data_IF_206052101158
#
_entry.id   IF_206052101158
#
_cell.length_a   1.000
_cell.length_b   1.000
_cell.length_c   1.000
_cell.angle_alpha   90.00
_cell.angle_beta   90.00
_cell.angle_gamma   90.00
#
_symmetry.space_group_name_H-M   'P 1'
#
loop_
_entity.id
_entity.type
_entity.pdbx_description
1 polymer ?
#
# COMPACT_ATOMS: atom_id res chain seq x y z
N UNK A 1 32.27 -7.50 -90.72
CA UNK A 1 33.69 -7.82 -90.46
C UNK A 1 33.68 -9.28 -89.85
N UNK A 2 34.15 -9.99 -90.35
CA UNK A 2 33.92 -11.39 -90.06
C UNK A 2 34.50 -12.15 -88.91
N UNK A 3 33.98 -12.69 -87.75
CA UNK A 3 34.30 -13.85 -87.50
C UNK A 3 32.76 -14.51 -86.37
N UNK A 4 32.11 -15.45 -86.98
CA UNK A 4 32.68 -17.13 -85.99
C UNK A 4 32.45 -17.69 -84.77
N UNK A 5 31.88 -18.11 -83.72
CA UNK A 5 31.81 -19.34 -84.06
C UNK A 5 31.00 -19.58 -82.93
N UNK A 6 29.98 -20.22 -82.53
CA UNK A 6 29.81 -21.94 -82.39
C UNK A 6 28.83 -22.50 -81.34
N UNK A 7 27.32 -23.02 -81.36
CA UNK A 7 27.09 -24.13 -80.81
C UNK A 7 27.64 -24.27 -79.48
N UNK A 8 26.52 -24.77 -78.60
CA UNK A 8 25.65 -25.70 -78.53
C UNK A 8 24.72 -26.30 -78.04
N UNK A 9 23.30 -27.32 -78.14
CA UNK A 9 22.03 -27.81 -77.42
C UNK A 9 22.14 -27.92 -75.73
N UNK A 10 21.26 -27.50 -75.15
CA UNK A 10 20.83 -28.39 -74.13
C UNK A 10 19.03 -28.79 -73.92
N UNK A 11 18.65 -30.04 -73.88
CA UNK A 11 17.47 -30.42 -74.02
C UNK A 11 16.86 -30.25 -72.58
N UNK A 12 15.22 -30.53 -72.68
CA UNK A 12 14.47 -30.38 -71.78
C UNK A 12 14.18 -31.07 -70.87
N UNK A 13 14.15 -30.39 -69.31
CA UNK A 13 13.28 -31.36 -68.82
C UNK A 13 12.00 -30.59 -67.63
N UNK A 14 11.30 -31.43 -67.14
CA UNK A 14 10.05 -31.08 -67.09
C UNK A 14 10.01 -31.14 -65.29
N UNK A 15 8.92 -30.01 -65.46
CA UNK A 15 8.31 -30.21 -63.89
C UNK A 15 8.10 -31.56 -62.66
N UNK A 16 8.54 -31.48 -61.74
CA UNK A 16 7.91 -31.92 -60.75
C UNK A 16 8.50 -31.74 -59.19
N UNK A 17 8.57 -31.58 -57.93
CA UNK A 17 8.21 -31.22 -56.58
C UNK A 17 8.03 -30.67 -55.89
N UNK A 18 6.79 -30.47 -54.97
CA UNK A 18 6.05 -29.84 -54.21
C UNK A 18 7.09 -29.93 -52.81
N UNK A 19 7.71 -29.57 -52.12
CA UNK A 19 8.14 -29.39 -50.68
C UNK A 19 7.80 -28.42 -49.90
N UNK A 20 6.17 -28.63 -49.03
CA UNK A 20 5.81 -27.92 -48.09
C UNK A 20 6.27 -27.23 -47.34
N UNK A 21 6.51 -25.21 -47.52
CA UNK A 21 6.35 -24.57 -46.50
C UNK A 21 5.52 -24.09 -45.97
N UNK A 22 4.71 -25.05 -44.70
CA UNK A 22 4.01 -24.07 -43.78
C UNK A 22 4.51 -23.57 -42.73
N UNK A 23 5.14 -22.73 -43.49
CA UNK A 23 5.36 -21.36 -42.54
C UNK A 23 4.17 -20.78 -41.71
N UNK A 24 4.20 -21.27 -40.49
CA UNK A 24 2.61 -20.77 -39.76
C UNK A 24 2.79 -19.11 -39.51
N UNK A 25 1.66 -18.02 -39.30
CA UNK A 25 2.58 -17.02 -38.86
C UNK A 25 3.46 -16.86 -37.57
N UNK A 26 4.67 -16.43 -37.72
CA UNK A 26 5.44 -16.44 -36.42
C UNK A 26 4.71 -15.43 -35.28
N UNK A 27 3.67 -15.47 -34.75
CA UNK A 27 3.15 -14.96 -33.54
C UNK A 27 4.31 -14.09 -32.52
N UNK A 28 5.25 -13.15 -32.81
CA UNK A 28 6.10 -12.33 -32.27
C UNK A 28 5.61 -11.46 -31.82
N UNK A 29 4.43 -10.86 -31.35
CA UNK A 29 3.58 -9.81 -30.79
C UNK A 29 2.43 -10.92 -29.30
N UNK A 30 2.50 -12.02 -29.40
CA UNK A 30 2.20 -12.46 -28.07
C UNK A 30 2.61 -12.85 -26.49
N UNK A 31 4.19 -12.99 -26.51
CA UNK A 31 4.85 -12.88 -25.31
C UNK A 31 5.20 -11.82 -24.92
N UNK A 32 5.13 -10.70 -24.61
CA UNK A 32 5.61 -9.30 -23.73
C UNK A 32 4.90 -9.61 -22.55
N UNK A 33 3.67 -9.68 -22.62
CA UNK A 33 2.59 -9.83 -21.66
C UNK A 33 2.49 -10.77 -20.28
N UNK A 34 2.60 -11.76 -21.41
CA UNK A 34 2.62 -12.90 -20.23
C UNK A 34 3.85 -13.32 -19.62
N UNK A 35 4.76 -12.84 -19.93
CA UNK A 35 6.28 -13.14 -19.08
C UNK A 35 6.40 -11.48 -18.52
N UNK A 36 5.51 -10.74 -18.55
CA UNK A 36 5.31 -9.30 -17.42
C UNK A 36 4.29 -9.81 -16.60
N UNK A 37 2.83 -10.46 -16.87
CA UNK A 37 2.27 -10.72 -15.93
C UNK A 37 2.81 -11.96 -14.73
N UNK A 38 3.64 -13.00 -15.80
CA UNK A 38 3.80 -14.28 -14.95
C UNK A 38 5.14 -13.45 -13.61
N UNK A 39 6.03 -12.83 -14.56
CA UNK A 39 6.73 -12.04 -13.38
C UNK A 39 6.15 -11.01 -11.73
N UNK A 40 4.93 -10.40 -12.42
CA UNK A 40 3.73 -9.48 -11.46
C UNK A 40 3.46 -10.71 -10.39
N UNK A 41 2.93 -12.08 -10.94
CA UNK A 41 2.81 -12.72 -9.93
C UNK A 41 3.48 -13.22 -9.08
N UNK A 42 4.77 -13.75 -9.62
CA UNK A 42 5.69 -14.19 -8.54
C UNK A 42 6.09 -13.34 -7.82
N UNK A 43 6.61 -12.08 -7.81
CA UNK A 43 7.02 -11.08 -7.37
C UNK A 43 6.08 -10.49 -6.44
N UNK A 44 4.82 -10.49 -6.65
CA UNK A 44 3.52 -10.08 -5.26
C UNK A 44 3.37 -11.51 -4.45
N UNK A 45 3.98 -12.80 -4.81
CA UNK A 45 3.94 -13.90 -3.85
C UNK A 45 5.16 -13.58 -3.18
N UNK A 46 5.68 -13.09 -3.68
CA UNK A 46 7.31 -13.16 -2.94
C UNK A 46 7.02 -11.90 -1.81
N UNK A 47 6.25 -10.40 -2.30
CA UNK A 47 6.24 -9.36 -1.37
C UNK A 47 4.89 -9.92 0.15
N UNK A 48 3.71 -11.03 -0.74
CA UNK A 48 3.42 -11.40 0.54
C UNK A 48 3.83 -12.46 1.27
N UNK A 49 5.08 -13.22 1.09
CA UNK A 49 5.74 -13.97 1.66
C UNK A 49 6.73 -13.22 2.87
N UNK A 50 7.14 -11.97 2.39
CA UNK A 50 7.95 -10.89 3.21
C UNK A 50 6.84 -10.46 4.03
N UNK A 51 5.88 -10.01 3.30
CA UNK A 51 4.79 -9.61 5.03
C UNK A 51 4.58 -10.12 5.90
N UNK A 52 4.26 -11.65 5.50
CA UNK A 52 3.96 -12.78 6.55
C UNK A 52 5.07 -13.06 7.10
N UNK A 53 6.29 -13.11 6.77
CA UNK A 53 7.81 -13.28 7.37
C UNK A 53 7.62 -12.37 8.89
N UNK A 54 7.39 -10.74 8.15
CA UNK A 54 7.60 -9.79 9.02
C UNK A 54 6.50 -9.63 10.04
N UNK A 55 5.34 -10.15 9.98
CA UNK A 55 4.29 -10.98 11.01
C UNK A 55 4.82 -11.82 11.96
N UNK A 56 4.98 -13.13 11.10
CA UNK A 56 5.76 -14.09 12.04
C UNK A 56 6.69 -14.29 12.73
N UNK A 57 7.68 -13.49 12.39
CA UNK A 57 9.00 -12.97 13.49
C UNK A 57 8.60 -11.83 14.20
N UNK A 58 7.82 -11.11 14.54
CA UNK A 58 7.83 -10.09 15.36
C UNK A 58 6.56 -10.38 16.77
N UNK A 59 6.14 -11.98 16.08
CA UNK A 59 4.93 -12.11 16.85
C UNK A 59 5.18 -12.75 17.88
N UNK A 60 6.16 -13.78 18.30
CA UNK A 60 6.75 -13.71 19.69
C UNK A 60 7.24 -12.82 21.06
N UNK A 61 7.89 -11.57 19.91
CA UNK A 61 8.24 -10.68 20.69
C UNK A 61 7.16 -9.38 21.61
N UNK A 62 5.74 -9.50 20.85
CA UNK A 62 4.78 -9.03 21.44
C UNK A 62 3.93 -9.14 22.80
N UNK A 63 4.40 -10.24 23.57
CA UNK A 63 3.83 -10.54 24.88
C UNK A 63 5.12 -9.87 25.70
N UNK A 64 6.31 -9.37 25.48
CA UNK A 64 7.27 -9.05 26.42
C UNK A 64 7.20 -7.97 26.86
N UNK A 65 7.51 -7.67 27.96
CA UNK A 65 7.73 -6.55 28.63
C UNK A 65 8.57 -5.27 27.89
N UNK A 66 8.25 -4.73 27.84
CA UNK A 66 9.78 -3.44 26.77
C UNK A 66 10.22 -2.77 28.28
N UNK A 67 10.94 -2.30 28.06
CA UNK A 67 11.78 -1.71 29.27
C UNK A 67 11.80 -0.35 29.16
N UNK A 68 11.17 -0.10 27.79
CA UNK A 68 11.18 1.00 27.71
C UNK A 68 9.23 1.69 26.98
N UNK A 69 9.12 1.70 28.34
CA UNK A 69 7.62 2.06 28.88
C UNK A 69 7.44 3.76 28.06
N UNK A 70 7.66 3.91 26.81
CA UNK A 70 7.42 5.44 26.18
C UNK A 70 6.03 5.63 26.43
N UNK A 71 5.97 6.57 24.92
CA UNK A 71 4.24 6.34 25.13
C UNK A 71 3.25 6.22 24.65
N UNK A 72 3.70 4.37 25.02
CA UNK A 72 2.56 2.96 24.21
C UNK A 72 2.09 2.85 25.94
N UNK A 73 2.35 3.53 26.94
CA UNK A 73 1.51 3.55 28.38
C UNK A 73 0.11 4.23 28.46
N UNK A 74 0.49 5.37 27.60
CA UNK A 74 -0.51 6.58 27.26
C UNK A 74 -2.10 5.62 26.91
N UNK A 75 -1.76 4.85 25.50
CA UNK A 75 -2.77 4.55 24.85
C UNK A 75 -3.30 3.23 25.44
N UNK A 76 -2.19 2.60 25.65
CA UNK A 76 -2.79 1.17 26.91
C UNK A 76 -3.75 1.25 27.93
N UNK A 77 -3.46 2.56 28.69
CA UNK A 77 -3.87 3.00 29.78
C UNK A 77 -5.37 3.27 29.66
N UNK A 78 -4.66 3.97 29.13
CA UNK A 78 -6.37 5.09 28.67
C UNK A 78 -7.31 3.95 28.20
N UNK A 79 -6.84 2.79 26.83
CA UNK A 79 -7.76 1.99 26.42
C UNK A 79 -8.56 0.77 27.54
N UNK A 80 -7.77 0.31 28.61
CA UNK A 80 -7.74 -0.01 29.99
C UNK A 80 -9.01 0.51 30.70
N UNK A 81 -9.04 1.69 31.09
CA UNK A 81 -10.17 2.39 31.06
C UNK A 81 -11.48 2.60 30.55
N UNK A 82 -11.25 2.64 29.19
CA UNK A 82 -12.33 2.72 28.39
C UNK A 82 -13.02 1.39 27.61
N UNK A 83 -11.66 0.26 28.36
CA UNK A 83 -12.72 -1.20 28.67
C UNK A 83 -13.43 -1.60 29.75
N UNK A 84 -13.13 -0.97 30.77
CA UNK A 84 -13.52 -0.86 31.89
C UNK A 84 -14.69 -0.16 32.22
N UNK A 85 -14.86 1.59 32.02
CA UNK A 85 -15.74 2.21 32.16
C UNK A 85 -16.89 2.17 31.09
N UNK A 86 -16.75 1.38 29.67
CA UNK A 86 -17.28 1.62 28.84
C UNK A 86 -17.81 2.90 28.15
N UNK A 87 -16.76 3.67 28.36
CA UNK A 87 -17.02 5.09 27.42
C UNK A 87 -15.87 5.18 26.72
N UNK A 88 -16.21 4.59 25.49
CA UNK A 88 -14.94 4.27 23.86
C UNK A 88 -15.15 5.63 23.28
N UNK A 89 -15.30 7.17 24.15
CA UNK A 89 -15.10 8.25 23.30
C UNK A 89 -14.24 9.20 23.90
N UNK A 90 -14.11 8.58 25.26
CA UNK A 90 -13.57 9.57 26.04
C UNK A 90 -12.09 9.25 26.57
N UNK A 91 -10.87 9.75 25.88
CA UNK A 91 -9.48 8.33 26.73
C UNK A 91 -9.29 9.54 27.87
N UNK A 92 -8.47 8.66 29.22
CA UNK A 92 -8.12 9.68 30.32
C UNK A 92 -6.79 9.16 30.68
N UNK A 93 -6.12 10.03 31.54
CA UNK A 93 -4.58 9.28 32.15
C UNK A 93 -5.44 8.67 33.30
N UNK A 94 -4.25 7.53 33.79
CA UNK A 94 -4.48 7.10 35.34
C UNK A 94 -5.14 7.71 36.63
N UNK A 95 -4.57 8.97 36.58
CA UNK A 95 -5.36 10.07 37.47
C UNK A 95 -6.73 10.35 37.06
N UNK A 96 -7.23 9.99 35.82
CA UNK A 96 -8.84 10.44 35.50
C UNK A 96 -8.81 11.60 34.57
N UNK A 97 -8.06 12.10 34.62
CA UNK A 97 -7.79 13.76 33.40
C UNK A 97 -7.68 13.41 32.45
N UNK A 98 -8.56 14.01 31.51
CA UNK A 98 -8.66 14.38 30.28
C UNK A 98 -7.61 14.03 29.21
N UNK A 99 -7.63 13.22 28.00
CA UNK A 99 -6.53 12.94 27.01
C UNK A 99 -6.71 13.18 25.66
N UNK A 100 -7.00 14.43 25.34
CA UNK A 100 -7.56 15.13 23.88
C UNK A 100 -5.83 15.73 23.14
N UNK A 101 -4.72 14.39 23.28
CA UNK A 101 -3.88 15.35 23.16
C UNK A 101 -3.26 14.32 21.31
N UNK A 102 -4.65 13.46 21.46
CA UNK A 102 -4.04 12.65 20.15
C UNK A 102 -5.76 11.79 19.59
N UNK A 103 -6.13 11.78 18.44
CA UNK A 103 -7.55 11.30 18.16
C UNK A 103 -8.03 9.93 18.79
N UNK A 104 -9.35 9.35 18.49
CA UNK A 104 -9.58 8.09 18.98
C UNK A 104 -9.32 6.88 18.46
N UNK A 105 -8.24 6.98 16.99
CA UNK A 105 -8.41 6.11 16.18
C UNK A 105 -7.78 4.64 16.99
N UNK A 106 -6.00 5.22 17.26
CA UNK A 106 -5.27 4.44 18.00
C UNK A 106 -5.82 4.07 19.40
N UNK A 107 -6.47 4.45 20.05
CA UNK A 107 -7.16 3.60 20.99
C UNK A 107 -8.24 2.47 21.20
N UNK A 108 -8.92 3.04 20.02
CA UNK A 108 -10.00 1.97 19.81
C UNK A 108 -9.27 0.77 18.93
N UNK A 109 -8.00 1.43 18.30
CA UNK A 109 -7.09 -0.27 17.93
C UNK A 109 -6.79 -1.41 19.22
N UNK A 110 -6.10 -0.34 20.14
CA UNK A 110 -5.66 -1.25 21.44
C UNK A 110 -7.25 -1.63 22.21
N UNK A 111 -8.32 -0.92 22.21
CA UNK A 111 -9.17 -1.55 22.97
C UNK A 111 -9.89 -2.49 22.31
N UNK A 112 -9.77 -2.91 20.97
CA UNK A 112 -10.20 -4.09 20.04
C UNK A 112 -9.47 -5.46 20.34
N UNK A 113 -8.47 -5.01 20.11
CA UNK A 113 -7.22 -5.78 20.91
C UNK A 113 -7.69 -6.59 22.63
N UNK A 114 -8.04 -5.28 23.12
CA UNK A 114 -8.38 -5.85 24.59
C UNK A 114 -9.78 -6.34 24.94
N UNK A 115 -10.69 -6.20 23.87
CA UNK A 115 -11.90 -7.03 23.75
C UNK A 115 -11.92 -8.21 23.45
N UNK A 116 -11.47 -8.85 22.69
CA UNK A 116 -10.55 -10.03 21.74
C UNK A 116 -10.10 -10.64 22.59
N UNK A 117 -9.13 -10.39 23.19
CA UNK A 117 -7.82 -11.47 23.99
C UNK A 117 -7.30 -11.38 24.86
N UNK A 118 -8.44 -10.27 25.91
CA UNK A 118 -7.53 -9.59 27.03
C UNK A 118 -7.16 -8.75 27.06
N UNK A 119 -6.47 -8.71 28.68
CA UNK A 119 -5.91 -7.31 29.25
C UNK A 119 -4.44 -7.91 29.30
N UNK A 120 -3.81 -7.87 28.24
CA UNK A 120 -1.99 -8.67 28.24
C UNK A 120 -1.73 -7.67 26.92
N UNK A 121 0.00 -7.35 26.66
CA UNK A 121 0.78 -6.86 25.47
C UNK A 121 0.24 -7.14 24.40
N UNK A 122 0.51 -8.59 24.16
CA UNK A 122 -0.17 -8.94 23.05
C UNK A 122 -1.28 -8.34 22.34
N UNK A 123 -2.42 -8.34 23.03
CA UNK A 123 -3.88 -7.89 22.92
C UNK A 123 -3.56 -6.40 22.70
N UNK A 124 -2.57 -5.84 23.12
CA UNK A 124 -2.75 -4.06 22.94
C UNK A 124 -1.77 -3.85 21.81
N UNK A 125 -0.83 -4.33 21.28
CA UNK A 125 0.63 -4.84 20.04
C UNK A 125 -0.21 -5.76 18.19
N UNK A 126 -0.96 -5.87 18.60
CA UNK A 126 -1.71 -6.78 17.94
C UNK A 126 -2.11 -5.84 16.84
N UNK A 127 -2.78 -5.12 16.29
CA UNK A 127 -3.80 -3.95 15.68
C UNK A 127 -2.07 -3.29 14.88
N UNK A 128 -1.39 -3.00 15.36
CA UNK A 128 -0.26 -2.51 15.10
C UNK A 128 1.16 -3.24 14.16
N UNK A 129 0.54 -4.43 15.07
CA UNK A 129 1.81 -5.43 14.22
C UNK A 129 1.08 -6.30 12.48
N UNK A 130 0.05 -5.89 12.78
CA UNK A 130 -0.77 -6.15 11.64
C UNK A 130 -0.89 -5.06 10.14
N UNK A 131 -0.43 -3.91 11.12
CA UNK A 131 -0.38 -2.70 10.41
C UNK A 131 0.60 -2.47 9.86
N UNK A 132 2.03 -2.69 10.65
CA UNK A 132 3.07 -3.20 10.17
C UNK A 132 3.24 -4.04 8.63
N UNK A 133 2.74 -5.61 8.84
CA UNK A 133 2.82 -6.19 7.89
C UNK A 133 2.09 -5.87 6.68
N UNK A 134 0.82 -5.05 6.63
CA UNK A 134 0.17 -4.71 5.80
C UNK A 134 1.04 -3.47 4.81
N UNK A 135 1.49 -2.80 5.57
CA UNK A 135 2.48 -1.60 5.23
C UNK A 135 3.43 -2.41 4.42
N UNK A 136 4.37 -3.16 4.43
CA UNK A 136 5.12 -3.81 3.73
C UNK A 136 4.60 -4.04 2.74
N UNK A 137 3.44 -5.15 2.56
CA UNK A 137 2.78 -5.72 1.42
C UNK A 137 2.28 -4.56 0.69
N UNK A 138 1.87 -3.58 0.95
CA UNK A 138 0.99 -2.41 0.13
C UNK A 138 2.65 -1.44 -0.55
N UNK A 139 3.81 -1.32 0.25
CA UNK A 139 4.96 -0.39 -0.26
C UNK A 139 5.26 -1.73 -1.99
N UNK A 140 5.07 -2.99 -1.94
CA UNK A 140 5.06 -3.29 -3.46
C UNK A 140 3.72 -2.93 -3.99
N UNK A 141 2.70 -2.71 -3.89
CA UNK A 141 1.83 -2.25 -4.99
C UNK A 141 2.01 -0.97 -5.07
N UNK A 142 2.22 0.24 -4.28
CA UNK A 142 2.44 1.48 -4.69
C UNK A 142 4.32 1.21 -5.50
N UNK A 143 4.86 1.08 -5.32
CA UNK A 143 6.17 0.73 -6.34
C UNK A 143 5.79 0.43 -7.93
N UNK A 144 5.02 -1.13 -7.50
CA UNK A 144 4.53 -1.07 -8.63
C UNK A 144 3.39 -0.13 -9.40
N UNK A 145 2.70 0.74 -9.01
CA UNK A 145 1.90 1.36 -9.15
C UNK A 145 2.80 2.31 -10.30
N UNK A 146 3.40 2.59 -9.35
CA UNK A 146 4.84 3.92 -9.70
C UNK A 146 5.71 3.80 -11.23
N UNK A 147 6.30 2.21 -11.11
CA UNK A 147 7.62 2.11 -11.63
C UNK A 147 7.07 1.38 -12.73
N UNK A 148 6.17 0.20 -12.60
CA UNK A 148 5.30 -1.02 -13.15
C UNK A 148 6.71 -2.10 -13.42
N UNK A 149 7.51 -2.16 -12.41
CA UNK A 149 8.48 -3.31 -12.84
C UNK A 149 8.37 -4.10 -11.44
N UNK A 150 8.25 -4.85 -11.41
CA UNK A 150 7.95 -5.85 -10.18
C UNK A 150 9.01 -6.57 -10.07
N UNK A 151 10.06 -6.48 -10.27
CA UNK A 151 11.82 -6.35 -9.73
C UNK A 151 12.00 -5.85 -8.52
N UNK A 152 11.85 -4.27 -8.79
CA UNK A 152 12.15 -3.36 -8.32
C UNK A 152 11.36 -2.88 -7.49
N UNK A 153 10.23 -3.00 -7.60
CA UNK A 153 8.84 -3.37 -6.44
C UNK A 153 9.07 -4.24 -5.15
N UNK A 154 9.43 -5.31 -5.32
CA UNK A 154 10.24 -6.51 -4.79
C UNK A 154 11.37 -6.06 -3.79
N UNK A 155 12.27 -5.37 -4.41
CA UNK A 155 13.02 -4.83 -3.42
C UNK A 155 12.83 -4.15 -2.81
N UNK A 156 12.01 -3.03 -3.19
CA UNK A 156 11.69 -1.77 -2.22
C UNK A 156 10.67 -2.55 -1.37
N UNK A 157 10.10 -3.48 -1.68
CA UNK A 157 9.35 -4.25 -0.50
C UNK A 157 10.37 -4.74 0.56
N UNK A 158 11.67 -5.47 0.17
CA UNK A 158 12.45 -6.10 0.97
C UNK A 158 13.35 -4.93 1.86
N UNK A 159 13.69 -3.74 1.10
CA UNK A 159 13.88 -2.58 2.03
C UNK A 159 13.27 -2.19 3.05
N UNK A 160 11.56 -1.75 2.61
CA UNK A 160 10.77 -1.42 3.76
C UNK A 160 10.52 -2.57 5.12
N UNK A 161 10.82 -4.01 4.45
CA UNK A 161 10.80 -5.20 5.14
C UNK A 161 12.11 -5.27 6.63
N UNK A 162 13.10 -4.77 6.10
CA UNK A 162 14.16 -4.51 6.71
C UNK A 162 14.57 -3.18 7.60
N UNK A 163 13.80 -2.31 7.34
CA UNK A 163 13.48 -0.46 7.92
C UNK A 163 13.31 -0.86 9.51
N UNK A 164 14.33 -0.31 10.46
CA UNK A 164 14.24 -0.22 11.22
C UNK A 164 13.09 0.73 12.45
N UNK A 165 13.15 1.24 12.22
CA UNK A 165 11.71 2.19 12.22
C UNK A 165 9.90 1.75 12.23
N UNK A 166 10.25 1.16 11.15
CA UNK A 166 8.84 0.33 11.06
C UNK A 166 9.06 -1.08 11.82
N UNK A 167 9.78 -1.46 11.90
CA UNK A 167 10.06 -2.67 13.39
C UNK A 167 9.67 -2.00 14.83
N UNK A 168 10.49 -0.86 14.83
CA UNK A 168 9.82 -0.23 16.50
C UNK A 168 8.75 0.05 16.34
N UNK A 169 8.05 0.61 15.62
CA UNK A 169 6.74 0.92 15.74
C UNK A 169 5.92 -0.14 15.67
N UNK A 170 5.97 -1.43 14.38
CA UNK A 170 4.94 -2.38 14.82
C UNK A 170 4.84 -2.97 15.85
N UNK A 171 5.76 -2.90 16.45
CA UNK A 171 5.66 -3.81 18.34
C UNK A 171 5.25 -3.08 19.19
N UNK A 172 4.67 -1.49 18.73
CA UNK A 172 4.12 -1.04 19.91
C UNK A 172 2.66 -0.89 19.83
N UNK A 173 2.41 -0.10 20.19
CA UNK A 173 0.72 0.26 20.66
C UNK A 173 0.74 1.63 20.19
N UNK A 174 1.40 2.76 19.41
CA UNK A 174 1.98 3.81 19.11
C UNK A 174 1.12 4.60 17.79
N UNK A 175 0.48 5.33 17.57
CA UNK A 175 0.15 5.62 16.19
C UNK A 175 0.71 6.09 14.60
N UNK A 176 1.83 5.16 15.13
CA UNK A 176 2.92 5.73 13.84
C UNK A 176 2.84 4.61 12.70
N UNK A 177 2.81 3.03 13.66
CA UNK A 177 2.63 2.00 12.85
C UNK A 177 1.02 1.82 12.01
N UNK A 178 0.00 2.52 12.69
CA UNK A 178 -1.21 3.03 11.59
C UNK A 178 -1.40 3.96 11.09
N UNK A 179 -0.02 5.25 11.27
CA UNK A 179 -0.76 6.27 10.37
C UNK A 179 0.15 5.69 9.37
N UNK A 180 1.16 4.74 9.36
CA UNK A 180 2.36 4.60 7.90
C UNK A 180 0.90 4.06 6.82
N UNK A 181 0.90 2.72 7.88
CA UNK A 181 -0.76 2.11 6.69
C UNK A 181 -1.46 3.00 6.35
N UNK A 182 -1.97 3.64 6.66
CA UNK A 182 -2.88 4.34 6.05
C UNK A 182 -2.67 5.42 4.90
N UNK A 183 -1.23 6.52 5.28
CA UNK A 183 -0.84 6.84 4.51
C UNK A 183 -0.55 6.09 2.86
N UNK A 184 0.13 4.83 3.37
CA UNK A 184 0.73 3.96 2.57
C UNK A 184 -0.86 3.94 1.47
N UNK A 185 -2.16 3.53 2.06
CA UNK A 185 -3.51 3.12 1.33
C UNK A 185 -3.82 4.45 0.90
N UNK A 186 -3.14 5.66 1.55
CA UNK A 186 -4.24 6.82 0.55
C UNK A 186 -2.97 7.47 -0.39
N UNK A 187 -1.73 7.37 -0.27
CA UNK A 187 -0.84 6.84 -1.44
C UNK A 187 -1.06 6.54 -2.55
N UNK A 188 -1.34 4.90 -2.98
CA UNK A 188 -1.64 4.14 -3.65
C UNK A 188 -2.56 4.79 -4.17
N UNK A 189 -3.91 5.23 -3.63
CA UNK A 189 -5.12 6.01 -4.11
C UNK A 189 -4.63 6.86 -4.86
N UNK A 190 -3.85 7.58 -4.47
CA UNK A 190 -3.96 9.53 -5.31
C UNK A 190 -2.62 8.80 -6.19
N UNK A 191 -1.77 8.04 -6.29
CA UNK A 191 -1.00 7.27 -7.75
C UNK A 191 -1.96 7.15 -8.88
N UNK A 192 -3.05 5.89 -8.08
CA UNK A 192 -3.54 5.54 -9.15
C UNK A 192 -4.83 6.42 -10.19
N UNK A 193 -4.91 7.78 -9.42
CA UNK A 193 -5.55 8.81 -9.53
C UNK A 193 -5.36 9.41 -10.70
N UNK A 194 -4.00 9.85 -10.32
CA UNK A 194 -2.62 10.46 -11.23
C UNK A 194 -2.41 10.19 -12.22
N UNK A 195 -2.68 8.85 -12.40
CA UNK A 195 -1.88 8.21 -13.36
C UNK A 195 -3.37 7.28 -14.28
N UNK A 196 -4.35 8.02 -14.08
CA UNK A 196 -5.52 8.24 -15.12
C UNK A 196 -6.38 6.74 -14.35
N UNK A 197 -6.29 6.10 -12.82
CA UNK A 197 -6.97 5.50 -12.54
C UNK A 197 -8.78 6.12 -11.92
N UNK A 198 -9.61 6.55 -12.83
CA UNK A 198 -10.59 7.42 -12.23
C UNK A 198 -12.02 6.41 -11.54
N UNK A 199 -11.55 4.63 -10.76
CA UNK A 199 -11.91 4.26 -10.43
C UNK A 199 -13.06 4.78 -9.27
N UNK A 200 -13.73 4.23 -8.46
CA UNK A 200 -14.52 4.79 -6.96
C UNK A 200 -14.04 4.34 -6.03
N UNK A 201 -13.40 2.96 -5.93
CA UNK A 201 -12.37 2.08 -5.06
C UNK A 201 -11.31 2.96 -5.21
N UNK A 202 -10.70 3.50 -6.10
CA UNK A 202 -9.24 4.30 -6.34
C UNK A 202 -9.22 5.32 -5.13
N UNK A 203 -10.64 6.27 -5.57
CA UNK A 203 -11.16 6.91 -4.78
C UNK A 203 -10.94 6.70 -3.37
N UNK A 204 -11.85 5.75 -2.84
CA UNK A 204 -12.01 5.33 -2.03
C UNK A 204 -10.64 5.21 -1.04
N UNK A 205 -9.87 4.33 -1.78
CA UNK A 205 -8.45 4.25 -1.19
C UNK A 205 -8.06 5.46 -0.75
N UNK A 206 -7.68 6.38 -1.49
CA UNK A 206 -7.34 7.69 -1.54
C UNK A 206 -7.26 8.77 -0.04
N UNK A 207 -9.17 8.92 -0.30
CA UNK A 207 -9.62 9.56 0.82
C UNK A 207 -9.99 8.87 2.21
N UNK A 208 -10.53 7.67 1.82
CA UNK A 208 -10.40 6.92 3.57
C UNK A 208 -8.79 6.46 3.73
N UNK A 209 -7.83 6.36 3.43
CA UNK A 209 -6.81 6.08 3.88
C UNK A 209 -6.11 7.71 4.43
N UNK A 210 -6.55 8.82 4.06
CA UNK A 210 -6.42 10.13 4.22
C UNK A 210 -7.17 10.38 5.63
N UNK A 211 -8.58 9.92 5.39
CA UNK A 211 -9.73 10.28 6.89
C UNK A 211 -8.76 9.63 8.11
N UNK A 212 -8.72 8.05 8.21
CA UNK A 212 -8.27 7.70 8.97
C UNK A 212 -6.92 7.52 9.48
N UNK A 213 -5.99 8.21 8.37
CA UNK A 213 -4.88 8.77 8.76
C UNK A 213 -4.90 10.21 9.59
N UNK A 214 -5.45 10.97 9.52
CA UNK A 214 -5.94 11.96 10.52
C UNK A 214 -6.88 11.51 11.61
N UNK A 215 -7.64 10.78 11.80
CA UNK A 215 -8.10 10.14 12.69
C UNK A 215 -7.07 9.27 13.50
N UNK A 216 -5.55 8.99 13.01
CA UNK A 216 -4.63 8.15 13.88
C UNK A 216 -3.89 9.40 14.44
N UNK A 217 -3.49 10.42 13.86
CA UNK A 217 -2.56 11.77 14.44
C UNK A 217 -2.80 12.85 14.09
N UNK A 218 -3.92 13.34 13.82
CA UNK A 218 -4.27 14.62 13.45
C UNK A 218 -3.85 14.99 12.33
N UNK A 219 -3.82 16.14 12.03
CA UNK A 219 -3.40 16.67 10.89
C UNK A 219 -2.14 16.11 9.85
N UNK A 220 -1.19 15.27 10.61
CA UNK A 220 0.11 14.79 9.52
C UNK A 220 -1.07 13.83 8.92
N UNK A 221 -2.29 13.35 8.93
CA UNK A 221 -3.04 12.17 8.28
C UNK A 221 -3.28 13.07 6.71
N UNK A 222 -3.20 14.46 6.90
CA UNK A 222 -2.99 15.09 5.16
C UNK A 222 -1.85 15.44 4.39
N UNK A 223 -0.93 14.97 5.17
CA UNK A 223 0.46 14.66 4.12
C UNK A 223 0.00 14.19 2.58
N UNK A 224 -0.68 12.85 2.70
CA UNK A 224 -0.99 12.26 1.39
C UNK A 224 -1.57 12.97 0.39
N UNK A 225 -2.58 13.55 1.29
CA UNK A 225 -3.59 14.46 0.33
C UNK A 225 -3.05 15.72 -0.62
N UNK A 226 -2.26 16.51 0.33
CA UNK A 226 -1.70 17.76 0.19
C UNK A 226 -0.43 17.70 -0.63
N UNK A 227 0.36 16.09 -0.31
CA UNK A 227 1.65 15.87 -1.04
C UNK A 227 1.01 15.47 -2.67
N UNK A 228 -0.14 14.92 -2.56
CA UNK A 228 -0.70 14.97 -3.99
C UNK A 228 -1.07 15.45 -4.57
N UNK A 229 -1.42 16.66 -4.30
CA UNK A 229 -1.95 17.64 -4.67
C UNK A 229 -1.15 18.77 -5.26
N UNK A 230 0.09 18.85 -4.40
CA UNK A 230 1.39 19.83 -4.59
C UNK A 230 2.34 19.15 -6.19
N UNK A 231 2.48 17.80 -5.86
CA UNK A 231 3.20 16.90 -6.94
C UNK A 231 2.03 17.23 -8.37
N UNK A 232 0.24 17.04 -7.91
CA UNK A 232 0.10 17.26 -9.61
C UNK A 232 0.08 18.98 -9.98
N UNK A 233 0.15 19.45 -9.44
CA UNK A 233 0.12 20.88 -9.38
C UNK A 233 1.90 21.52 -9.84
N UNK A 234 2.69 20.76 -9.70
CA UNK A 234 4.07 21.09 -9.54
C UNK A 234 4.56 19.88 -11.43
N UNK A 235 4.21 19.21 -11.78
CA UNK A 235 3.88 18.09 -12.93
C UNK A 235 3.33 18.93 -14.08
N UNK A 236 3.95 19.48 -14.99
CA UNK A 236 2.85 19.76 -16.64
C UNK A 236 2.20 18.86 -17.17
N UNK A 237 2.89 17.53 -17.24
CA UNK A 237 2.37 16.18 -17.40
C UNK A 237 0.99 15.76 -16.46
N UNK A 238 1.08 15.64 -15.21
CA UNK A 238 0.04 15.32 -14.19
C UNK A 238 -1.19 16.64 -14.08
N UNK A 239 -0.84 17.71 -14.21
CA UNK A 239 -1.87 18.99 -14.06
C UNK A 239 -3.06 18.55 -14.55
N UNK A 240 -3.26 18.29 -15.68
CA UNK A 240 -4.35 17.83 -16.55
C UNK A 240 -5.46 16.54 -15.27
N UNK A 241 -4.73 16.13 -14.47
CA UNK A 241 -5.29 14.87 -13.70
C UNK A 241 -5.59 16.22 -12.07
N UNK A 242 -5.27 17.27 -12.13
CA UNK A 242 -4.97 17.83 -10.66
C UNK A 242 -6.71 18.18 -10.30
N UNK A 243 -7.48 18.04 -11.13
CA UNK A 243 -8.88 18.33 -11.48
C UNK A 243 -9.68 16.85 -10.03
N UNK A 244 -9.29 16.01 -10.60
CA UNK A 244 -9.84 15.00 -10.84
C UNK A 244 -8.71 14.44 -8.89
N UNK A 245 -8.82 15.45 -8.19
CA UNK A 245 -7.78 15.41 -7.04
C UNK A 245 -9.17 16.15 -6.25
N UNK A 246 -9.93 16.64 -6.39
CA UNK A 246 -11.08 17.61 -6.05
C UNK A 246 -12.54 16.58 -6.01
N UNK A 247 -12.52 15.44 -5.83
CA UNK A 247 -13.64 14.68 -6.16
C UNK A 247 -15.35 15.19 -5.05
N UNK A 248 -16.21 15.50 -5.62
CA UNK A 248 -17.25 16.15 -4.77
C UNK A 248 -17.84 15.30 -3.65
N UNK A 249 -18.02 14.01 -3.85
CA UNK A 249 -18.39 13.05 -2.84
C UNK A 249 -17.42 12.54 -2.07
N UNK A 250 -15.93 12.07 -2.59
CA UNK A 250 -15.11 11.31 -1.76
C UNK A 250 -14.06 12.48 -0.63
N UNK A 251 -14.19 13.89 -1.24
CA UNK A 251 -13.18 14.78 -0.35
C UNK A 251 -14.42 15.32 0.91
N UNK A 252 -15.97 15.45 0.85
CA UNK A 252 -16.54 16.02 1.91
C UNK A 252 -16.41 14.48 3.11
N UNK A 253 -16.94 13.27 2.63
CA UNK A 253 -16.95 12.19 3.30
C UNK A 253 -15.73 12.14 3.90
N UNK A 254 -13.94 11.76 3.20
CA UNK A 254 -13.20 11.80 4.28
C UNK A 254 -12.96 12.93 5.44
N UNK A 255 -13.16 14.02 4.87
CA UNK A 255 -13.59 15.33 6.18
C UNK A 255 -14.29 14.95 7.60
N UNK A 256 -15.33 14.28 7.17
CA UNK A 256 -16.46 13.84 8.02
C UNK A 256 -15.78 12.86 9.05
N UNK A 257 -15.34 11.78 8.23
CA UNK A 257 -14.67 11.02 8.73
C UNK A 257 -13.42 11.39 9.98
N UNK A 258 -12.57 12.32 9.30
CA UNK A 258 -11.12 12.58 10.06
C UNK A 258 -11.90 13.36 10.94
N UNK A 259 -12.58 14.06 11.28
CA UNK A 259 -13.15 15.20 11.84
C UNK A 259 -14.70 14.16 13.03
N UNK A 260 -14.91 13.31 12.75
CA UNK A 260 -16.35 12.47 13.21
C UNK A 260 -16.02 12.95 14.84
N UNK A 261 -15.22 12.27 15.24
CA UNK A 261 -14.56 12.23 16.88
C UNK A 261 -14.10 13.45 17.01
N UNK A 262 -13.67 14.15 16.84
CA UNK A 262 -13.65 15.79 16.95
C UNK A 262 -14.56 16.59 17.66
N UNK A 263 -15.51 16.47 16.41
CA UNK A 263 -16.92 17.27 16.10
C UNK A 263 -17.73 16.41 17.25
N UNK A 264 -17.33 15.20 17.99
CA UNK A 264 -18.26 14.79 19.08
C UNK A 264 -17.90 15.24 20.53
N UNK A 265 -16.45 15.29 20.77
CA UNK A 265 -15.56 15.81 21.80
C UNK A 265 -16.09 17.46 22.13
N UNK A 266 -15.74 18.06 20.85
CA UNK A 266 -15.67 19.71 21.03
C UNK A 266 -16.86 20.04 20.81
#
# INVERSE_FOLDING_TARGET
>A
MHAAKGFEYDTGMQSESAVHNQAGPTNKDAYPNDAHLCAKSICRKGATILAALFFLLHLPGLPKLSHWRGDERFYTDAAVQMALSGDYLTPKYPDGALRFKKPILPYWAVLAGIKLFGFNYLASRLAFLIAGALSVWLCFELCLALTQQPPLALFATAVMASNLTLHNTSIRSTPDALLCLFSLISLLGFVRILFGEARRVVYGFAYLGSALAVATKGLSGLLPASFALLFALLSKTRRKNAANLLHPVFVPLAVLIGVAWYLWVF
#
